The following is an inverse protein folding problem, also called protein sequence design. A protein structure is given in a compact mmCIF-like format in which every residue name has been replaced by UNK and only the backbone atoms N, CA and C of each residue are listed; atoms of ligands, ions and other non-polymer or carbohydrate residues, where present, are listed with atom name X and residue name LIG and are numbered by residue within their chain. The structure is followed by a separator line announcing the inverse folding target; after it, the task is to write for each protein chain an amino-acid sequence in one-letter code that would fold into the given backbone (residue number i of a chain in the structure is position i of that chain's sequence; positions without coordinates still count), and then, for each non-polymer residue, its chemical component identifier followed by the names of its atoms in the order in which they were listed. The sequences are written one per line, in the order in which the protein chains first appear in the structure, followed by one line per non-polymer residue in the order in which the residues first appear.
data_IF_488727421461
#
_entry.id   IF_488727421461
#
_cell.length_a   1.000
_cell.length_b   1.000
_cell.length_c   1.000
_cell.angle_alpha   90.00
_cell.angle_beta   90.00
_cell.angle_gamma   90.00
#
_symmetry.space_group_name_H-M   'P 1'
#
loop_
_entity.id
_entity.type
_entity.pdbx_description
1 polymer ?
#
# COMPACT_ATOMS: atom_id res chain seq x y z
N UNK A 1 2.56 5.07 -3.44
CA UNK A 1 1.94 5.89 -2.92
C UNK A 1 1.79 5.74 -1.76
N UNK A 2 1.30 7.20 -0.61
CA UNK A 2 0.62 6.90 0.47
C UNK A 2 -1.21 6.97 0.67
N UNK A 3 -1.35 6.35 1.77
CA UNK A 3 -2.88 6.79 1.99
C UNK A 3 -2.74 6.73 3.59
N UNK A 4 -3.44 8.03 3.73
CA UNK A 4 -3.99 8.30 5.56
C UNK A 4 -5.22 7.62 5.99
N UNK A 5 -4.68 7.09 7.00
CA UNK A 5 -6.00 6.40 7.55
C UNK A 5 -5.93 6.51 9.29
N UNK A 6 -6.41 5.89 9.89
CA UNK A 6 -6.66 5.45 11.25
C UNK A 6 -5.62 4.45 11.68
N UNK A 7 -5.31 5.02 12.68
CA UNK A 7 -3.80 4.16 13.35
C UNK A 7 -4.29 2.75 13.87
N UNK A 8 -3.17 1.40 13.73
CA UNK A 8 -4.37 0.39 14.47
C UNK A 8 -5.47 -0.92 14.00
N UNK A 9 -5.49 -0.09 12.72
CA UNK A 9 -6.36 -1.22 11.85
C UNK A 9 -6.07 -2.34 10.88
N UNK A 10 -6.63 -3.00 10.63
CA UNK A 10 -6.17 -4.30 10.52
C UNK A 10 -6.01 -4.04 8.73
N UNK A 11 -5.08 -4.84 8.51
CA UNK A 11 -4.96 -4.81 6.97
C UNK A 11 -6.29 -4.80 6.04
N UNK A 12 -7.56 -5.99 6.95
CA UNK A 12 -8.51 -6.53 5.86
C UNK A 12 -9.16 -5.28 6.02
N UNK A 13 -9.28 -4.13 6.90
CA UNK A 13 -10.56 -3.31 6.85
C UNK A 13 -9.70 -1.60 6.02
N UNK A 14 -8.23 -2.04 5.94
CA UNK A 14 -7.67 -0.69 5.28
C UNK A 14 -7.78 -1.26 4.05
N UNK A 15 -8.01 -2.27 3.74
CA UNK A 15 -8.32 -2.67 2.10
C UNK A 15 -9.75 -2.48 1.61
N UNK A 16 -10.50 -2.60 2.31
CA UNK A 16 -11.73 -2.42 2.34
C UNK A 16 -12.53 -0.98 2.35
N UNK A 17 -12.02 0.05 3.15
CA UNK A 17 -12.20 1.15 3.56
C UNK A 17 -11.64 2.18 3.16
N UNK A 18 -10.50 2.02 2.36
CA UNK A 18 -9.58 3.02 2.25
C UNK A 18 -8.96 2.90 0.23
N UNK A 19 -8.81 1.24 0.15
CA UNK A 19 -9.08 0.67 -1.18
C UNK A 19 -10.15 0.77 -1.40
N UNK A 20 -11.38 0.63 -1.04
CA UNK A 20 -12.50 0.66 -1.54
C UNK A 20 -12.66 -1.13 -2.44
N UNK A 21 -12.08 -2.00 -1.94
CA UNK A 21 -11.81 -3.27 -2.09
C UNK A 21 -12.65 -4.34 -1.02
N UNK A 22 -13.56 -4.97 -1.44
CA UNK A 22 -14.79 -6.00 -1.08
C UNK A 22 -14.13 -6.95 -0.92
N UNK A 23 -14.63 -8.00 -0.47
CA UNK A 23 -13.62 -9.16 0.35
C UNK A 23 -13.88 -10.06 -0.75
N UNK A 24 -14.74 -10.32 -1.63
CA UNK A 24 -14.47 -11.16 -2.33
C UNK A 24 -13.26 -10.90 -3.51
N UNK A 25 -12.83 -9.59 -3.72
CA UNK A 25 -12.14 -9.19 -4.48
C UNK A 25 -10.69 -9.70 -3.59
N UNK A 26 -10.81 -9.24 -2.22
CA UNK A 26 -9.34 -9.67 -1.55
C UNK A 26 -9.05 -10.79 -1.46
N UNK A 27 -10.16 -11.57 -1.43
CA UNK A 27 -9.88 -13.15 -1.55
C UNK A 27 -9.35 -13.49 -3.09
N UNK A 28 -9.96 -13.09 -3.99
CA UNK A 28 -9.97 -13.59 -5.21
C UNK A 28 -8.74 -13.32 -6.13
N UNK A 29 -8.10 -11.70 -5.92
CA UNK A 29 -7.52 -11.42 -6.93
C UNK A 29 -6.21 -10.86 -6.36
N UNK A 30 -6.22 -10.77 -4.49
CA UNK A 30 -4.72 -10.47 -3.73
C UNK A 30 -4.25 -11.46 -3.23
N UNK A 31 -3.41 -12.57 -4.06
CA UNK A 31 -2.49 -12.89 -3.63
C UNK A 31 -1.28 -13.98 -3.08
N UNK A 32 -0.79 -12.22 -2.80
CA UNK A 32 0.27 -12.44 -2.23
C UNK A 32 0.56 -11.00 -0.99
N UNK A 33 0.90 -11.04 0.01
CA UNK A 33 1.30 -9.24 0.85
C UNK A 33 2.14 -9.47 1.45
N UNK A 34 2.51 -8.50 1.33
CA UNK A 34 3.74 -8.19 2.53
C UNK A 34 3.76 -6.80 3.40
N UNK A 35 3.81 -7.14 4.29
CA UNK A 35 3.35 -5.82 5.79
C UNK A 35 5.53 -5.77 5.89
N UNK A 36 5.96 -4.47 5.47
CA UNK A 36 7.13 -4.37 6.03
C UNK A 36 8.11 -4.96 5.68
N UNK A 37 7.90 -5.64 4.49
CA UNK A 37 8.62 -6.57 3.41
C UNK A 37 8.57 -7.92 4.46
N UNK A 38 7.94 -8.54 5.03
CA UNK A 38 7.32 -9.97 6.01
C UNK A 38 6.28 -10.49 4.96
N UNK A 39 6.22 -11.67 4.36
CA UNK A 39 4.89 -11.87 4.04
C UNK A 39 4.03 -12.38 4.95
N UNK A 40 2.57 -12.20 4.59
CA UNK A 40 1.95 -12.17 5.89
C UNK A 40 0.50 -12.80 5.20
N UNK A 41 -0.25 -13.79 5.87
CA UNK A 41 -0.91 -14.51 5.11
C UNK A 41 -2.85 -13.96 6.03
N UNK A 42 -2.63 -13.73 7.14
CA UNK A 42 -3.42 -13.03 8.23
C UNK A 42 -3.71 -11.72 8.16
N UNK A 43 -5.13 -11.32 7.69
CA UNK A 43 -5.46 -10.26 7.07
C UNK A 43 -6.17 -9.23 7.91
N UNK A 44 -6.82 -10.30 9.20
CA UNK A 44 -7.36 -9.50 10.05
C UNK A 44 -6.60 -9.58 11.45
N UNK A 45 -5.62 -9.86 11.65
CA UNK A 45 -4.78 -10.12 13.08
C UNK A 45 -3.61 -8.98 12.63
N UNK A 46 -3.54 -8.72 11.35
CA UNK A 46 -1.98 -8.00 11.02
C UNK A 46 -2.10 -6.59 10.93
N UNK A 47 -1.79 -5.39 11.43
CA UNK A 47 -2.18 -4.06 12.32
C UNK A 47 -1.15 -3.42 11.91
N UNK A 48 -1.85 -2.21 10.96
CA UNK A 48 -1.14 -0.86 10.13
C UNK A 48 -1.24 -0.21 11.36
N UNK A 49 0.23 0.43 11.38
CA UNK A 49 0.64 1.56 12.29
C UNK A 49 1.23 2.35 11.17
N UNK A 50 1.36 3.93 11.84
CA UNK A 50 2.06 4.61 11.11
C UNK A 50 4.02 4.32 10.40
N UNK A 51 3.83 4.75 9.00
CA UNK A 51 4.90 4.62 8.66
C UNK A 51 5.01 2.82 8.29
N UNK A 52 4.27 2.12 7.88
CA UNK A 52 3.66 0.93 7.47
C UNK A 52 4.13 0.70 6.13
N UNK A 53 4.51 -0.12 5.76
CA UNK A 53 4.43 -0.19 3.94
C UNK A 53 3.89 -1.36 3.68
N UNK A 54 2.88 -1.45 3.14
CA UNK A 54 1.55 -2.14 2.35
C UNK A 54 2.39 -2.88 1.13
N UNK A 55 2.57 -3.85 0.61
CA UNK A 55 2.68 -4.43 -0.60
C UNK A 55 1.81 -5.62 -1.15
N UNK A 56 0.93 -4.93 -2.03
CA UNK A 56 -0.23 -6.14 -2.28
C UNK A 56 0.31 -6.57 -3.93
N UNK A 57 0.03 -7.61 -4.43
CA UNK A 57 0.38 -8.36 -5.48
C UNK A 57 -0.61 -9.04 -5.57
N UNK A 58 -0.96 -9.29 -6.98
CA UNK A 58 -2.02 -10.68 -7.70
C UNK A 58 -1.36 -11.90 -7.93
N UNK A 59 -2.09 -12.80 -8.16
CA UNK A 59 -1.35 -13.95 -8.68
C UNK A 59 0.12 -13.88 -9.62
N UNK A 60 1.42 -13.91 -8.66
CA UNK A 60 2.55 -14.31 -9.30
C UNK A 60 3.19 -15.51 -9.97
N UNK A 61 2.99 -15.80 -11.38
CA UNK A 61 3.60 -16.92 -11.62
C UNK A 61 5.19 -17.45 -11.23
N UNK A 62 5.08 -18.86 -11.47
CA UNK A 62 6.53 -19.29 -11.16
C UNK A 62 6.28 -20.10 -9.42
N UNK A 63 7.39 -20.34 -9.25
CA UNK A 63 8.32 -20.70 -7.96
C UNK A 63 7.98 -19.66 -6.84
N UNK A 64 8.62 -18.41 -7.34
CA UNK A 64 8.21 -17.30 -5.86
C UNK A 64 6.89 -17.22 -5.99
N UNK A 65 5.77 -17.56 -7.12
CA UNK A 65 4.61 -16.92 -6.53
C UNK A 65 4.03 -18.28 -5.67
N UNK A 66 4.47 -19.36 -6.25
CA UNK A 66 4.16 -20.70 -5.10
C UNK A 66 4.67 -20.40 -4.24
N UNK A 67 5.83 -20.04 -3.41
CA UNK A 67 6.31 -19.68 -2.10
C UNK A 67 5.15 -18.59 -1.64
N UNK A 68 5.53 -17.35 -2.06
CA UNK A 68 4.55 -15.90 -1.43
C UNK A 68 3.20 -16.05 -1.53
N UNK A 69 2.17 -17.07 -2.10
CA UNK A 69 1.13 -16.53 -2.26
C UNK A 69 0.35 -16.83 -0.95
N UNK A 70 -0.26 -16.34 -0.52
CA UNK A 70 -1.37 -15.93 0.94
C UNK A 70 -1.91 -18.29 1.02
N UNK A 71 -1.48 -18.40 2.03
CA UNK A 71 -2.14 -19.78 2.14
C UNK A 71 -1.76 -20.69 1.26
N UNK A 72 -0.99 -20.36 0.54
CA UNK A 72 -0.03 -21.65 -0.38
C UNK A 72 0.60 -22.77 0.51
N UNK A 73 0.57 -23.97 -0.34
CA UNK A 73 1.04 -24.89 0.39
C UNK A 73 2.89 -24.74 0.56
N UNK A 74 3.61 -23.60 -0.15
CA UNK A 74 4.93 -23.73 -0.19
C UNK A 74 5.24 -22.83 0.66
N UNK A 75 4.34 -22.08 1.82
CA UNK A 75 4.22 -20.48 2.93
C UNK A 75 5.57 -20.91 3.84
N UNK A 76 5.89 -22.41 4.14
CA UNK A 76 7.12 -22.93 5.20
C UNK A 76 8.53 -22.36 4.24
N UNK A 77 8.92 -21.99 2.90
CA UNK A 77 9.62 -21.56 2.40
C UNK A 77 9.99 -19.87 2.56
N UNK A 78 9.38 -19.32 2.97
CA UNK A 78 9.42 -18.14 2.85
C UNK A 78 10.49 -17.95 4.10
N UNK A 79 11.34 -16.97 4.16
CA UNK A 79 12.24 -16.56 4.87
C UNK A 79 10.93 -15.28 6.05
N UNK A 80 10.99 -15.87 7.44
CA UNK A 80 10.04 -14.93 7.83
C UNK A 80 11.29 -13.61 8.80
N UNK A 81 11.17 -12.47 8.40
CA UNK A 81 11.96 -12.00 9.08
C UNK A 81 11.51 -11.34 10.73
N UNK A 82 11.80 -12.02 12.18
CA UNK A 82 11.56 -11.43 13.56
C UNK A 82 10.59 -9.98 13.51
N UNK A 83 9.48 -10.06 13.37
CA UNK A 83 8.54 -8.62 13.68
C UNK A 83 8.98 -7.94 15.18
N UNK A 84 9.58 -7.09 15.25
CA UNK A 84 10.01 -6.37 16.24
C UNK A 84 8.28 -5.56 16.72
N UNK A 85 7.47 -5.96 17.42
CA UNK A 85 6.06 -5.36 17.80
C UNK A 85 6.67 -3.88 18.71
N UNK A 86 7.26 -3.15 17.92
CA UNK A 86 7.38 -1.43 18.42
C UNK A 86 5.83 -1.26 19.19
N UNK A 87 5.41 -1.04 20.40
CA UNK A 87 4.13 -0.60 21.01
C UNK A 87 4.41 0.65 20.67
N UNK A 88 4.04 1.27 19.23
CA UNK A 88 3.48 2.79 19.72
C UNK A 88 2.09 3.29 19.76
N UNK A 89 2.16 4.35 20.52
CA UNK A 89 0.78 4.80 21.14
C UNK A 89 0.44 5.05 19.96
N UNK A 90 -0.84 4.56 19.79
CA UNK A 90 -1.80 4.79 18.74
C UNK A 90 -2.15 6.30 18.54
N UNK A 91 -1.55 7.25 17.19
CA UNK A 91 -1.72 8.15 16.71
C UNK A 91 -3.19 8.12 16.31
N UNK A 92 -3.52 9.28 16.21
CA UNK A 92 -5.08 9.68 15.48
C UNK A 92 -5.21 9.16 14.16
N UNK A 93 -4.37 9.55 13.77
CA UNK A 93 -4.09 8.67 12.00
C UNK A 93 -2.66 8.18 11.86
N UNK A 94 -2.70 7.63 11.05
CA UNK A 94 -1.17 6.74 10.20
C UNK A 94 -0.74 6.92 8.71
N UNK A 95 -0.03 7.21 8.57
CA UNK A 95 0.37 7.00 6.74
C UNK A 95 1.12 5.85 6.44
N UNK A 96 0.43 5.30 6.02
CA UNK A 96 0.52 3.27 4.76
C UNK A 96 0.91 3.94 3.54
N UNK A 97 2.16 3.19 3.07
CA UNK A 97 2.74 3.34 1.85
C UNK A 97 2.37 2.27 1.11
N UNK A 98 1.57 2.23 0.39
CA UNK A 98 1.13 1.68 -0.41
C UNK A 98 1.67 1.56 -1.99
N UNK A 99 2.06 -0.11 -2.02
CA UNK A 99 2.29 -1.01 -3.49
C UNK A 99 1.73 -1.46 -3.68
N UNK A 100 1.34 -1.35 -5.48
CA UNK A 100 0.66 -2.35 -5.97
C UNK A 100 1.46 -2.70 -7.66
N UNK A 101 1.16 -4.12 -7.13
CA UNK A 101 2.25 -4.89 -8.24
C UNK A 101 1.47 -5.17 -9.57
N UNK A 102 1.81 -6.11 -10.64
CA UNK A 102 0.77 -7.00 -11.43
C UNK A 102 -0.26 -6.28 -11.76
N UNK A 103 -1.27 -7.37 -11.68
CA UNK A 103 -2.75 -6.74 -12.33
C UNK A 103 -3.42 -5.72 -11.00
N UNK A 104 -2.78 -5.69 -10.02
CA UNK A 104 -3.59 -4.55 -9.15
C UNK A 104 -3.53 -3.65 -9.24
N UNK A 105 -2.77 -3.10 -10.47
CA UNK A 105 -1.50 -1.53 -10.70
C UNK A 105 -3.32 -0.72 -11.63
N UNK A 106 -3.67 -1.99 -12.57
CA UNK A 106 -4.70 -1.14 -13.39
C UNK A 106 -6.01 -1.59 -12.93
N UNK A 107 -5.99 -2.34 -12.16
CA UNK A 107 -7.15 -2.67 -11.42
C UNK A 107 -7.42 -1.60 -10.14
N UNK A 108 -6.90 -1.10 -9.19
CA UNK A 108 -7.33 -0.51 -8.53
C UNK A 108 -6.72 1.10 -8.49
N UNK A 109 -5.01 1.06 -9.10
CA UNK A 109 -4.47 2.45 -9.27
C UNK A 109 -5.76 3.59 -9.65
N UNK A 110 -6.21 3.60 -10.75
CA UNK A 110 -6.90 4.52 -11.35
C UNK A 110 -7.91 4.97 -10.32
N UNK A 111 -9.05 4.29 -9.88
CA UNK A 111 -9.83 4.65 -8.63
C UNK A 111 -9.05 5.38 -6.99
N UNK A 112 -7.95 4.93 -7.09
CA UNK A 112 -7.06 5.52 -5.87
C UNK A 112 -6.23 6.98 -6.71
N UNK A 113 -5.97 6.84 -8.06
CA UNK A 113 -5.69 8.10 -8.61
C UNK A 113 -6.57 9.09 -8.23
N UNK A 114 -8.07 8.79 -8.90
CA UNK A 114 -9.14 9.52 -9.29
C UNK A 114 -9.42 10.23 -7.47
N UNK A 115 -9.67 9.69 -6.78
CA UNK A 115 -9.90 9.69 -4.88
C UNK A 115 -8.71 10.24 -4.93
N UNK A 116 -7.72 10.49 -5.23
CA UNK A 116 -6.77 11.58 -4.39
C UNK A 116 -5.47 10.72 -4.22
N UNK A 117 -4.31 11.01 -3.68
CA UNK A 117 -3.11 9.72 -2.99
C UNK A 117 -2.34 11.24 -2.79
N UNK A 118 -1.70 10.34 -1.65
CA UNK A 118 -0.33 11.23 -0.99
C UNK A 118 0.97 10.84 -1.77
N UNK A 119 1.50 11.73 -2.02
CA UNK A 119 3.67 11.26 -2.19
C UNK A 119 4.40 12.38 -1.46
N UNK A 120 5.45 11.69 -1.51
CA UNK A 120 6.45 12.97 -1.42
C UNK A 120 6.58 14.25 -2.21
N UNK A 121 6.99 15.45 -1.62
CA UNK A 121 6.90 16.27 -2.49
C UNK A 121 7.87 16.01 -3.75
N UNK A 122 9.23 15.07 -2.65
CA UNK A 122 10.17 14.86 -3.86
C UNK A 122 10.35 13.81 -4.45
N UNK A 123 9.10 13.09 -4.79
CA UNK A 123 8.62 12.32 -5.96
C UNK A 123 8.05 12.84 -6.65
N UNK A 124 7.53 14.35 -6.61
CA UNK A 124 6.47 15.11 -8.08
C UNK A 124 7.78 15.67 -8.49
N UNK A 125 9.14 16.28 -8.49
CA UNK A 125 9.97 17.10 -9.36
C UNK A 125 10.52 16.31 -10.16
N UNK A 126 10.41 14.47 -10.41
CA UNK A 126 10.75 13.90 -11.16
C UNK A 126 9.40 13.55 -12.66
N UNK A 127 8.29 14.38 -12.14
CA UNK A 127 7.77 14.23 -13.24
C UNK A 127 7.53 15.51 -14.50
N UNK A 128 7.32 15.23 -15.70
CA UNK A 128 7.63 16.14 -16.85
C UNK A 128 6.27 17.30 -16.56
N UNK A 129 7.04 18.53 -17.23
CA UNK A 129 6.29 19.45 -16.51
C UNK A 129 4.89 19.33 -17.65
N UNK A 130 4.39 18.46 -18.40
CA UNK A 130 3.62 18.78 -19.36
C UNK A 130 2.10 17.76 -18.57
N UNK A 131 2.62 17.44 -17.55
CA UNK A 131 1.64 16.82 -16.70
C UNK A 131 0.55 17.57 -15.99
N UNK A 132 -0.75 17.41 -15.93
CA UNK A 132 -1.84 17.82 -15.26
C UNK A 132 -1.62 18.00 -13.77
N UNK A 133 -0.82 18.08 -13.43
CA UNK A 133 -0.01 17.91 -12.16
C UNK A 133 0.05 19.10 -11.90
N UNK A 134 -0.87 20.17 -11.10
CA UNK A 134 -0.20 21.10 -10.70
C UNK A 134 0.78 21.00 -9.46
N UNK A 135 1.71 21.05 -9.37
CA UNK A 135 2.71 20.72 -7.88
C UNK A 135 2.43 21.71 -6.89
N UNK A 136 1.81 21.45 -6.18
CA UNK A 136 1.36 22.45 -4.67
C UNK A 136 3.07 22.73 -4.44
N UNK A 137 3.06 23.96 -3.83
CA UNK A 137 4.50 24.78 -3.41
C UNK A 137 5.16 23.31 -2.60
N UNK A 138 6.27 22.99 -3.33
CA UNK A 138 6.85 22.04 -2.51
C UNK A 138 8.05 22.88 -1.84
N UNK A 139 8.09 22.48 -0.42
CA UNK A 139 9.14 23.64 0.64
C UNK A 139 10.67 22.70 0.18
N UNK A 140 11.03 23.24 -0.46
CA UNK A 140 12.58 22.53 -0.84
C UNK A 140 13.18 22.08 0.12
N UNK A 141 13.30 22.56 1.70
CA UNK A 141 14.21 22.27 2.56
C UNK A 141 13.39 21.40 3.34
N UNK A 142 11.67 21.08 3.39
CA UNK A 142 10.93 19.46 3.32
C UNK A 142 10.99 18.62 2.58
N UNK A 143 11.89 17.47 2.25
CA UNK A 143 11.32 16.89 1.36
C UNK A 143 10.69 15.57 1.86
N UNK A 144 10.62 15.37 2.49
CA UNK A 144 9.08 14.95 3.38
C UNK A 144 8.06 15.49 3.83
N UNK A 145 7.59 16.51 3.30
CA UNK A 145 5.99 17.04 3.00
C UNK A 145 5.55 16.05 1.91
N UNK A 146 4.05 15.57 2.56
CA UNK A 146 3.51 14.88 2.13
C UNK A 146 2.34 16.17 1.27
N UNK A 147 2.56 15.83 0.06
CA UNK A 147 1.59 16.25 -0.86
C UNK A 147 0.67 15.59 -1.45
N UNK A 148 -0.70 15.95 -1.15
CA UNK A 148 -2.18 15.58 -1.96
C UNK A 148 -1.95 15.68 -3.45
N UNK A 149 -2.28 15.03 -4.30
CA UNK A 149 -2.46 14.73 -5.58
C UNK A 149 -3.45 13.87 -6.18
N UNK A 150 -4.18 14.55 -6.89
CA UNK A 150 -5.90 14.08 -7.38
C UNK A 150 -4.94 14.12 -9.16
N UNK A 151 -5.64 12.81 -9.34
CA UNK A 151 -5.31 12.90 -11.38
C UNK A 151 -6.94 12.76 -11.85
N UNK A 152 -7.02 13.83 -12.02
CA UNK A 152 -8.67 14.42 -13.26
C UNK A 152 -8.58 13.32 -14.49
N UNK A 153 -9.53 12.57 -14.51
CA UNK A 153 -9.29 11.96 -15.76
C UNK A 153 -9.58 12.68 -17.16
N UNK A 154 -9.07 12.96 -18.01
CA UNK A 154 -8.87 13.49 -18.79
C UNK A 154 -10.02 13.12 -20.07
#
# INVERSE_FOLDING_TARGET
MFIRTRSGISIKEFITEYLNAESDYISKRISTLFLNGTPVDDLDYEILTDGSVLALSAAMPGLAGAILRKGGHLAGLRTRVEKKHSAEKAASGAWVKLKLFNALVPELGPGLLSRGIWVKASSISSFPAESNILPPYTDPDNPDEMVHVIVKAV
#
